data_IF_218118825823
#
_entry.id   IF_218118825823
#
_cell.length_a   1.000
_cell.length_b   1.000
_cell.length_c   1.000
_cell.angle_alpha   90.00
_cell.angle_beta   90.00
_cell.angle_gamma   90.00
#
_symmetry.space_group_name_H-M   'P 1'
#
loop_
_entity.id
_entity.type
_entity.pdbx_description
1 polymer ?
#
# COMPACT_ATOMS: atom_id res chain seq x y z
N UNK A 1 -3.65 -8.18 -23.48
CA UNK A 1 -5.14 -8.67 -23.68
C UNK A 1 -5.98 -7.36 -23.80
N UNK A 2 -6.96 -7.42 -24.47
CA UNK A 2 -7.94 -6.01 -24.70
C UNK A 2 -8.27 -5.70 -23.52
N UNK A 3 -7.60 -4.28 -23.03
CA UNK A 3 -8.36 -3.61 -21.55
C UNK A 3 -9.41 -3.06 -21.67
N UNK A 4 -10.21 -3.54 -21.24
CA UNK A 4 -11.76 -3.20 -20.80
C UNK A 4 -11.96 -2.10 -20.49
N UNK A 5 -11.22 -0.77 -20.68
CA UNK A 5 -10.76 0.38 -20.34
C UNK A 5 -11.45 1.34 -21.52
N UNK A 6 -12.80 2.20 -20.90
CA UNK A 6 -13.54 2.81 -21.82
C UNK A 6 -12.68 3.97 -22.42
N UNK A 7 -12.34 4.51 -23.76
CA UNK A 7 -11.49 5.76 -23.98
C UNK A 7 -12.24 6.94 -24.09
N UNK A 8 -12.12 7.47 -22.50
CA UNK A 8 -13.40 8.91 -22.40
C UNK A 8 -12.57 10.00 -21.55
N UNK A 9 -12.78 11.08 -21.64
CA UNK A 9 -12.17 12.13 -21.14
C UNK A 9 -12.34 12.02 -19.62
N UNK A 10 -13.81 11.36 -19.21
CA UNK A 10 -13.62 11.36 -17.47
C UNK A 10 -12.84 9.87 -17.10
N UNK A 11 -12.45 9.07 -17.54
CA UNK A 11 -11.95 7.82 -17.78
C UNK A 11 -10.12 8.57 -17.25
N UNK A 12 -9.96 9.07 -18.14
CA UNK A 12 -8.64 9.58 -18.42
C UNK A 12 -8.41 10.75 -17.25
N UNK A 13 -9.03 11.40 -16.56
CA UNK A 13 -8.82 12.39 -15.49
C UNK A 13 -9.14 11.11 -14.13
N UNK A 14 -9.93 10.28 -14.25
CA UNK A 14 -10.20 9.17 -13.10
C UNK A 14 -8.44 8.20 -13.21
N UNK A 15 -8.27 8.10 -13.87
CA UNK A 15 -6.31 7.43 -14.13
C UNK A 15 -5.27 7.91 -13.39
N UNK A 16 -5.35 9.51 -14.11
CA UNK A 16 -4.71 10.64 -13.27
C UNK A 16 -4.51 10.48 -12.05
N UNK A 17 -5.83 10.41 -11.61
CA UNK A 17 -5.84 10.36 -9.98
C UNK A 17 -5.39 9.27 -9.12
N UNK A 18 -5.77 8.53 -10.47
CA UNK A 18 -5.20 6.98 -9.34
C UNK A 18 -3.63 7.16 -9.59
N UNK A 19 -3.20 7.34 -11.00
CA UNK A 19 -1.40 7.70 -10.69
C UNK A 19 -1.16 8.39 -9.77
N UNK A 20 -1.60 9.64 -9.02
CA UNK A 20 -1.06 11.06 -8.39
C UNK A 20 -1.61 10.24 -6.71
N UNK A 21 -2.60 9.37 -6.84
CA UNK A 21 -2.49 8.44 -5.08
C UNK A 21 -1.80 7.28 -4.92
N UNK A 22 -1.70 6.44 -5.93
CA UNK A 22 -0.79 5.46 -6.22
C UNK A 22 0.47 5.98 -5.90
N UNK A 23 1.63 6.77 -6.63
CA UNK A 23 2.63 7.54 -6.49
C UNK A 23 2.63 7.71 -5.14
N UNK A 24 1.49 8.79 -4.88
CA UNK A 24 1.86 9.39 -3.15
C UNK A 24 1.71 8.27 -2.31
N UNK A 25 0.94 7.09 -2.37
CA UNK A 25 1.06 5.86 -1.36
C UNK A 25 1.98 5.39 -1.33
N UNK A 26 2.66 5.38 -2.66
CA UNK A 26 4.22 4.00 -2.72
C UNK A 26 5.26 4.92 -2.12
N UNK A 27 5.26 6.57 -1.94
CA UNK A 27 6.19 7.10 -1.16
C UNK A 27 6.16 7.21 0.18
N UNK A 28 4.91 6.85 0.31
CA UNK A 28 4.46 6.96 2.10
C UNK A 28 4.73 5.64 2.77
N UNK A 29 4.58 4.57 2.05
CA UNK A 29 4.95 3.25 2.40
C UNK A 29 6.20 2.66 2.42
N UNK A 30 6.76 3.36 1.40
CA UNK A 30 8.67 3.44 1.47
C UNK A 30 9.04 4.14 2.61
N UNK A 31 8.69 5.18 2.80
CA UNK A 31 8.70 5.50 4.15
C UNK A 31 8.97 4.84 5.49
N UNK A 32 7.29 4.26 5.50
CA UNK A 32 7.18 3.49 6.47
C UNK A 32 7.83 2.01 6.91
N UNK A 33 8.20 1.71 5.36
CA UNK A 33 9.14 0.28 5.27
C UNK A 33 10.61 0.52 5.88
N UNK A 34 11.25 1.67 5.96
CA UNK A 34 12.27 2.11 6.13
C UNK A 34 12.39 2.56 7.51
N UNK A 35 11.37 3.40 8.38
CA UNK A 35 11.17 3.51 9.38
C UNK A 35 10.79 2.27 10.67
N UNK A 36 10.16 1.26 10.04
CA UNK A 36 10.26 -0.36 10.40
C UNK A 36 11.10 -1.28 10.89
N UNK A 37 12.05 -1.13 9.76
CA UNK A 37 14.02 -1.24 9.49
C UNK A 37 14.90 -0.88 10.61
N UNK A 38 14.35 0.66 10.54
CA UNK A 38 15.51 1.35 11.37
C UNK A 38 15.14 0.61 12.98
N UNK A 39 13.44 0.82 13.27
CA UNK A 39 12.76 0.47 14.97
C UNK A 39 13.26 -1.31 15.02
N UNK A 40 13.00 -2.08 13.92
CA UNK A 40 13.68 -3.51 14.24
C UNK A 40 15.29 -3.89 13.97
N UNK A 41 15.95 -3.40 13.46
CA UNK A 41 17.48 -3.08 13.64
C UNK A 41 17.58 -2.91 16.06
N UNK A 42 16.89 -1.84 15.81
CA UNK A 42 16.84 -1.72 17.60
C UNK A 42 16.51 -2.42 18.59
N UNK A 43 15.62 -2.78 18.14
CA UNK A 43 14.73 -4.24 18.69
C UNK A 43 15.81 -5.32 18.37
N UNK A 44 16.47 -5.66 17.73
CA UNK A 44 17.53 -6.61 17.78
C UNK A 44 18.83 -6.39 18.04
N UNK A 45 18.89 -5.58 18.40
CA UNK A 45 20.56 -5.50 19.02
C UNK A 45 19.92 -5.55 20.49
N UNK A 46 18.80 -4.99 20.81
CA UNK A 46 18.32 -5.54 22.14
C UNK A 46 17.99 -7.08 22.37
N UNK A 47 17.57 -7.49 21.04
CA UNK A 47 17.17 -9.19 21.55
C UNK A 47 18.47 -10.08 21.75
N UNK A 48 19.50 -9.63 21.20
CA UNK A 48 20.97 -10.24 21.26
C UNK A 48 21.46 -10.31 22.70
N UNK A 49 21.43 -8.84 23.40
CA UNK A 49 21.66 -8.32 24.26
C UNK A 49 20.96 -9.47 25.62
N UNK A 50 19.41 -9.11 25.32
CA UNK A 50 18.64 -10.08 26.31
C UNK A 50 18.98 -11.61 26.31
N UNK A 51 18.88 -12.12 24.89
CA UNK A 51 19.28 -13.56 24.64
C UNK A 51 21.26 -13.92 25.67
N UNK A 52 21.98 -12.86 25.55
CA UNK A 52 23.00 -13.11 26.17
C UNK A 52 22.73 -13.41 27.99
N UNK A 53 22.40 -12.04 28.03
CA UNK A 53 21.85 -12.48 29.71
C UNK A 53 20.99 -13.89 29.80
N UNK A 54 20.05 -13.92 29.23
CA UNK A 54 19.31 -15.53 29.53
C UNK A 54 20.17 -16.74 29.60
N UNK A 55 21.18 -16.91 28.30
CA UNK A 55 21.79 -17.97 28.67
C UNK A 55 22.79 -18.00 29.74
N UNK A 56 23.03 -16.55 30.49
CA UNK A 56 24.31 -16.33 31.50
C UNK A 56 23.22 -16.75 32.66
N UNK A 57 22.33 -16.74 32.70
CA UNK A 57 21.11 -16.95 33.73
C UNK A 57 20.94 -17.98 33.74
N UNK A 58 20.53 -18.47 32.81
CA UNK A 58 19.94 -20.41 32.50
C UNK A 58 21.23 -21.44 33.12
N UNK A 59 22.73 -20.64 32.43
CA UNK A 59 23.79 -21.44 33.25
C UNK A 59 23.97 -21.22 34.76
N UNK A 60 23.65 -20.01 35.21
CA UNK A 60 23.46 -19.81 36.80
C UNK A 60 22.68 -20.49 37.46
N UNK A 61 21.49 -20.66 36.80
CA UNK A 61 20.26 -21.48 37.46
C UNK A 61 20.33 -23.13 37.71
N UNK A 62 20.97 -23.29 36.57
CA UNK A 62 21.37 -24.62 36.41
C UNK A 62 22.21 -25.34 37.30
N UNK A 63 23.41 -24.49 37.31
CA UNK A 63 24.72 -24.71 38.40
C UNK A 63 23.59 -24.63 39.39
N UNK A 64 23.35 -24.20 40.42
CA UNK A 64 22.42 -24.17 41.33
C UNK A 64 21.35 -24.82 42.34
N UNK A 65 20.77 -25.50 41.06
CA UNK A 65 20.01 -26.87 41.44
C UNK A 65 20.68 -27.77 41.43
N UNK A 66 21.83 -27.85 40.57
CA UNK A 66 22.89 -29.22 40.29
C UNK A 66 22.98 -29.34 41.84
N UNK A 67 23.27 -28.21 42.16
CA UNK A 67 24.73 -27.85 43.99
C UNK A 67 23.52 -28.95 44.95
N UNK A 68 22.40 -27.68 44.85
CA UNK A 68 21.45 -28.34 45.78
C UNK A 68 20.82 -29.86 45.70
N UNK A 69 20.65 -30.57 44.85
CA UNK A 69 20.38 -31.62 44.26
C UNK A 69 21.68 -32.28 44.96
N UNK A 70 22.64 -32.39 44.85
CA UNK A 70 23.95 -33.06 45.39
C UNK A 70 24.31 -33.36 46.61
N UNK A 71 23.77 -31.60 47.50
CA UNK A 71 24.03 -31.52 48.96
C UNK A 71 22.86 -31.90 49.67
N UNK A 72 21.12 -31.43 49.03
CA UNK A 72 20.19 -32.22 50.17
C UNK A 72 19.78 -33.39 49.24
N UNK A 73 19.81 -33.51 48.19
CA UNK A 73 19.33 -34.54 47.16
C UNK A 73 18.32 -34.39 46.32
N UNK A 74 17.64 -35.14 45.71
CA UNK A 74 16.63 -34.68 44.92
C UNK A 74 15.21 -34.93 45.46
N UNK A 75 14.84 -35.55 46.38
CA UNK A 75 13.78 -35.30 47.18
C UNK A 75 13.57 -34.67 47.79
N UNK A 76 14.43 -33.63 48.52
CA UNK A 76 14.41 -32.38 49.29
C UNK A 76 13.56 -31.37 48.19
N UNK A 77 14.83 -31.15 47.15
CA UNK A 77 14.19 -30.28 46.25
C UNK A 77 13.04 -30.09 45.35
N UNK A 78 12.89 -31.55 45.24
CA UNK A 78 11.26 -31.74 44.55
C UNK A 78 10.28 -31.30 45.48
N UNK A 79 10.16 -31.76 46.86
CA UNK A 79 9.45 -31.23 47.76
C UNK A 79 9.16 -29.70 48.11
N UNK A 80 10.47 -28.97 48.13
CA UNK A 80 10.57 -27.76 48.28
C UNK A 80 9.87 -26.87 47.14
N UNK A 81 9.75 -27.48 46.25
CA UNK A 81 9.24 -27.31 44.53
C UNK A 81 7.94 -27.63 44.41
N UNK A 82 7.32 -28.27 45.11
CA UNK A 82 5.82 -28.94 45.07
C UNK A 82 5.44 -28.06 46.07
N UNK A 83 5.91 -27.02 47.62
CA UNK A 83 5.11 -26.66 48.09
C UNK A 83 4.76 -24.92 47.41
N UNK A 84 5.06 -24.53 46.44
CA UNK A 84 5.29 -23.28 45.59
C UNK A 84 3.85 -23.61 45.60
N UNK A 85 2.65 -22.56 45.79
CA UNK A 85 1.06 -22.76 45.67
C UNK A 85 0.77 -21.70 44.82
N UNK A 86 1.92 -20.41 44.36
CA UNK A 86 1.53 -19.37 43.96
C UNK A 86 2.34 -19.46 42.56
N UNK A 87 1.60 -19.13 41.11
CA UNK A 87 2.39 -18.78 40.54
C UNK A 87 2.37 -17.31 39.62
N UNK A 88 3.13 -16.70 39.10
CA UNK A 88 3.60 -15.57 39.03
C UNK A 88 2.45 -15.08 37.74
N UNK A 89 1.89 -13.80 38.06
CA UNK A 89 0.85 -13.69 37.08
C UNK A 89 1.07 -12.51 36.41
N UNK A 90 1.06 -12.80 35.11
CA UNK A 90 1.61 -12.07 33.42
C UNK A 90 0.35 -11.28 32.97
N UNK A 91 0.44 -9.87 33.29
CA UNK A 91 -0.63 -9.12 32.75
C UNK A 91 0.19 -8.60 30.65
N UNK A 92 -0.62 -8.48 30.61
CA UNK A 92 0.32 -8.10 29.17
C UNK A 92 -1.03 -6.97 28.28
N UNK A 93 0.05 -5.91 28.35
CA UNK A 93 -0.77 -4.49 27.66
C UNK A 93 -0.19 -4.34 26.14
N UNK A 94 -0.87 -3.77 25.19
CA UNK A 94 -0.02 -3.28 24.02
C UNK A 94 0.45 -1.86 23.73
N UNK A 95 1.71 -2.05 23.26
CA UNK A 95 2.41 -0.76 22.74
C UNK A 95 2.21 -0.75 21.31
N UNK A 96 2.12 0.67 20.59
CA UNK A 96 1.64 0.86 19.58
C UNK A 96 3.30 1.26 18.51
N UNK A 97 4.12 0.93 17.63
CA UNK A 97 5.27 1.08 17.44
C UNK A 97 4.85 1.24 15.65
N UNK A 98 4.98 2.08 15.55
CA UNK A 98 4.68 2.46 13.50
C UNK A 98 3.75 2.26 13.50
N UNK A 99 2.60 2.09 14.03
CA UNK A 99 1.36 1.33 13.51
C UNK A 99 1.54 -0.48 13.83
N UNK A 100 2.19 -0.93 14.39
CA UNK A 100 2.08 -2.69 14.79
C UNK A 100 1.82 -2.35 15.85
N UNK A 101 1.01 -3.54 16.70
CA UNK A 101 0.59 -3.73 17.84
C UNK A 101 1.58 -4.61 18.40
N UNK A 102 2.45 -4.21 19.44
CA UNK A 102 3.70 -5.35 20.20
C UNK A 102 3.31 -5.40 21.50
N UNK A 103 3.19 -6.82 22.33
CA UNK A 103 2.92 -6.76 23.81
C UNK A 103 3.56 -5.87 24.84
N UNK A 104 3.44 -5.68 25.50
CA UNK A 104 4.25 -5.28 26.80
C UNK A 104 3.90 -6.04 27.71
N UNK A 105 4.42 -7.08 28.29
CA UNK A 105 4.55 -7.66 29.45
C UNK A 105 5.30 -7.51 30.20
N UNK A 106 3.99 -6.87 31.48
CA UNK A 106 4.15 -6.53 32.94
C UNK A 106 4.09 -8.12 33.90
N UNK A 107 5.39 -8.05 34.67
CA UNK A 107 5.14 -9.65 35.70
C UNK A 107 4.88 -9.10 36.38
N UNK A 108 4.48 -9.25 37.89
CA UNK A 108 4.13 -9.49 38.76
C UNK A 108 4.36 -9.59 39.63
N UNK A 109 5.39 -9.89 40.60
CA UNK A 109 5.93 -11.08 41.30
C UNK A 109 6.66 -12.16 41.33
N UNK A 110 7.27 -11.41 40.51
CA UNK A 110 7.97 -12.90 40.04
C UNK A 110 9.28 -13.38 41.22
N UNK A 111 10.18 -12.09 41.67
CA UNK A 111 10.51 -12.75 42.88
C UNK A 111 9.84 -12.59 44.05
N UNK A 112 9.76 -13.30 45.07
CA UNK A 112 9.30 -13.96 46.06
C UNK A 112 9.82 -13.89 47.05
N UNK A 113 9.43 -13.44 48.59
CA UNK A 113 10.16 -13.31 49.83
C UNK A 113 10.27 -14.86 50.37
N UNK A 114 11.61 -15.12 50.98
CA UNK A 114 11.67 -16.21 52.26
C UNK A 114 10.41 -16.65 52.58
N UNK A 115 9.66 -15.77 52.91
CA UNK A 115 8.16 -16.03 53.70
C UNK A 115 7.11 -16.72 52.70
N UNK A 116 7.02 -15.88 51.56
CA UNK A 116 5.89 -16.05 50.61
C UNK A 116 6.25 -16.94 49.51
N UNK A 117 7.51 -17.80 49.73
CA UNK A 117 8.03 -19.07 48.78
C UNK A 117 6.79 -20.68 49.24
N UNK A 118 6.24 -20.55 50.38
CA UNK A 118 5.56 -21.47 50.41
C UNK A 118 6.08 -22.92 51.08
N UNK A 119 7.74 -23.07 51.37
CA UNK A 119 8.47 -23.99 52.16
C UNK A 119 9.02 -23.67 53.29
N UNK A 120 8.48 -24.11 54.27
CA UNK A 120 8.88 -23.95 55.86
C UNK A 120 10.50 -23.77 56.18
N UNK A 121 11.63 -22.72 56.42
CA UNK A 121 12.32 -22.06 56.65
C UNK A 121 13.08 -23.50 57.52
N UNK A 122 12.73 -24.10 58.40
CA UNK A 122 13.14 -25.23 59.17
C UNK A 122 12.83 -26.46 58.46
N UNK A 123 14.26 -26.96 57.27
CA UNK A 123 13.85 -27.94 56.89
C UNK A 123 14.58 -27.53 55.45
N UNK A 124 14.49 -26.52 54.94
CA UNK A 124 15.18 -26.27 53.84
C UNK A 124 16.58 -25.42 53.91
N UNK A 125 17.76 -25.51 53.20
CA UNK A 125 19.12 -25.65 53.25
C UNK A 125 19.11 -23.87 52.48
N UNK A 126 20.04 -23.18 52.82
CA UNK A 126 20.31 -21.99 52.05
C UNK A 126 20.56 -22.33 50.48
N UNK A 127 21.01 -23.42 50.61
CA UNK A 127 20.84 -23.94 48.79
C UNK A 127 19.70 -24.13 47.76
N UNK A 128 18.75 -24.37 48.66
CA UNK A 128 17.44 -24.37 48.17
C UNK A 128 16.95 -22.89 47.54
N UNK A 129 17.04 -21.98 48.17
CA UNK A 129 17.19 -20.93 48.67
C UNK A 129 17.96 -19.93 47.50
N UNK A 130 19.45 -20.18 47.25
CA UNK A 130 19.82 -20.15 46.02
C UNK A 130 19.37 -20.04 44.53
N UNK A 131 19.37 -21.75 45.11
CA UNK A 131 18.60 -21.87 43.40
C UNK A 131 17.35 -21.26 43.15
N UNK A 132 16.43 -21.18 44.02
CA UNK A 132 14.85 -20.38 43.95
C UNK A 132 15.39 -19.30 43.35
N UNK A 133 16.04 -18.58 43.52
CA UNK A 133 16.39 -16.68 43.62
C UNK A 133 17.06 -16.71 42.13
N UNK A 134 18.14 -17.92 42.36
CA UNK A 134 18.42 -17.93 40.23
C UNK A 134 17.33 -18.15 39.42
N UNK A 135 16.61 -19.27 39.56
CA UNK A 135 15.66 -19.29 38.48
C UNK A 135 13.89 -18.32 38.65
N UNK A 136 13.92 -17.52 39.97
CA UNK A 136 13.24 -16.10 40.10
C UNK A 136 14.11 -15.00 38.91
N UNK A 137 14.87 -14.99 38.80
CA UNK A 137 15.80 -14.27 37.77
C UNK A 137 15.74 -14.60 36.48
N UNK A 138 16.24 -15.90 36.24
CA UNK A 138 15.68 -16.58 35.00
C UNK A 138 14.50 -16.42 34.31
N UNK A 139 13.26 -16.47 35.41
CA UNK A 139 11.90 -15.89 34.49
C UNK A 139 11.94 -14.53 34.39
N UNK A 140 12.78 -14.02 34.72
CA UNK A 140 12.13 -12.24 34.43
C UNK A 140 12.68 -12.37 33.31
N UNK A 141 14.35 -12.67 33.18
CA UNK A 141 14.74 -13.03 31.94
C UNK A 141 14.35 -13.65 30.34
N UNK A 142 13.43 -14.81 30.81
CA UNK A 142 12.64 -15.49 29.72
C UNK A 142 11.55 -14.48 29.38
N UNK A 143 10.73 -13.68 30.28
CA UNK A 143 9.80 -13.01 30.42
C UNK A 143 10.39 -11.49 29.42
N UNK A 144 11.32 -10.86 29.62
CA UNK A 144 11.56 -9.91 28.86
C UNK A 144 12.14 -10.54 27.04
N UNK A 145 13.02 -11.94 26.95
CA UNK A 145 12.79 -12.49 26.01
C UNK A 145 11.83 -12.96 24.98
N UNK A 146 10.69 -13.29 25.87
CA UNK A 146 9.66 -13.77 24.82
C UNK A 146 8.64 -11.82 24.41
N UNK A 147 8.99 -10.90 25.56
CA UNK A 147 8.02 -9.68 24.65
C UNK A 147 8.96 -9.12 23.66
N UNK A 148 10.53 -9.19 23.51
CA UNK A 148 11.34 -8.78 22.42
C UNK A 148 11.42 -9.68 21.29
N UNK A 149 11.11 -10.92 21.48
CA UNK A 149 11.00 -11.81 20.35
C UNK A 149 9.90 -11.62 19.87
N UNK A 150 8.55 -11.55 20.27
CA UNK A 150 7.32 -11.52 19.68
C UNK A 150 7.20 -10.09 19.15
N UNK A 151 7.85 -9.26 19.57
CA UNK A 151 7.69 -7.79 19.12
C UNK A 151 8.33 -7.80 17.85
N UNK A 152 9.46 -8.37 18.01
CA UNK A 152 10.37 -8.78 16.20
C UNK A 152 9.92 -9.28 15.28
N UNK A 153 8.83 -10.52 15.69
CA UNK A 153 8.02 -11.57 14.82
C UNK A 153 7.18 -10.59 14.06
N UNK A 154 6.38 -10.09 15.16
CA UNK A 154 5.41 -8.85 14.50
C UNK A 154 5.76 -7.72 13.37
N UNK A 155 7.01 -7.13 13.70
CA UNK A 155 7.29 -6.66 13.28
C UNK A 155 8.22 -6.91 11.81
N UNK A 156 8.72 -8.10 11.72
CA UNK A 156 9.10 -8.76 10.57
C UNK A 156 7.79 -8.87 9.48
N UNK A 157 6.43 -9.59 10.07
CA UNK A 157 5.65 -9.72 9.03
C UNK A 157 4.65 -8.31 8.81
N UNK A 158 5.18 -7.16 9.28
CA UNK A 158 4.47 -5.91 8.94
C UNK A 158 5.64 -5.46 7.66
N UNK A 159 6.83 -5.55 8.16
CA UNK A 159 8.19 -5.36 6.78
C UNK A 159 7.65 -6.13 5.62
N UNK A 160 7.26 -7.40 5.83
CA UNK A 160 7.09 -8.21 5.05
C UNK A 160 6.22 -7.99 3.89
N UNK A 161 4.79 -7.33 4.89
CA UNK A 161 3.70 -7.27 4.23
C UNK A 161 3.86 -5.86 3.31
N UNK A 162 4.40 -4.93 4.03
CA UNK A 162 4.38 -3.36 3.04
C UNK A 162 5.50 -3.59 2.45
N UNK A 163 6.46 -4.47 2.25
CA UNK A 163 7.27 -4.57 1.06
C UNK A 163 6.89 -5.46 0.23
N UNK A 164 5.90 -6.36 0.33
CA UNK A 164 4.72 -6.97 -0.79
C UNK A 164 4.15 -5.48 -1.45
N UNK A 165 3.37 -4.79 -0.70
CA UNK A 165 2.73 -3.60 -0.96
C UNK A 165 3.38 -2.66 -1.98
N UNK A 166 4.55 -2.10 -1.59
CA UNK A 166 5.42 -1.31 -2.46
C UNK A 166 5.89 -2.14 -3.54
N UNK A 167 6.33 -3.09 -3.77
CA UNK A 167 6.76 -4.05 -4.87
C UNK A 167 5.59 -4.04 -5.96
N UNK A 168 4.08 -4.23 -5.05
CA UNK A 168 3.08 -4.14 -6.11
C UNK A 168 2.38 -3.15 -6.85
N UNK A 169 2.96 -2.00 -6.10
CA UNK A 169 2.50 -0.46 -6.71
C UNK A 169 3.08 -0.06 -7.47
N UNK A 170 5.03 -0.72 -7.52
CA UNK A 170 5.38 -0.58 -8.26
C UNK A 170 5.89 -0.87 -9.70
N UNK A 171 5.92 -2.30 -9.32
CA UNK A 171 5.62 -3.29 -10.53
C UNK A 171 4.88 -3.44 -11.20
N UNK A 172 3.39 -3.71 -10.56
CA UNK A 172 2.08 -3.87 -11.36
C UNK A 172 1.20 -2.78 -11.66
N UNK A 173 1.07 -2.20 -10.55
CA UNK A 173 0.21 -1.20 -10.38
C UNK A 173 -0.07 0.09 -11.36
N UNK A 174 1.48 0.75 -11.07
CA UNK A 174 1.80 1.93 -11.44
C UNK A 174 1.79 1.63 -13.29
N UNK A 175 2.70 0.55 -13.67
CA UNK A 175 3.51 0.56 -15.02
C UNK A 175 1.42 0.46 -15.65
N UNK A 176 1.05 -0.95 -14.89
CA UNK A 176 -0.21 -0.76 -15.90
C UNK A 176 -1.33 0.36 -15.87
N UNK A 177 -0.95 1.20 -14.56
CA UNK A 177 -1.75 2.33 -14.88
C UNK A 177 -1.71 3.34 -16.07
N UNK A 178 -0.31 3.59 -15.82
CA UNK A 178 0.27 4.77 -17.30
C UNK A 178 -0.06 3.94 -18.31
N UNK A 179 0.69 2.71 -19.05
CA UNK A 179 -0.26 2.01 -20.11
C UNK A 179 -1.78 1.96 -20.40
N UNK A 180 -2.49 2.41 -19.33
CA UNK A 180 -3.92 2.52 -19.58
C UNK A 180 -3.91 4.20 -20.16
N UNK A 181 -3.25 5.16 -19.56
CA UNK A 181 -3.21 6.17 -19.49
C UNK A 181 -3.12 6.67 -20.77
N UNK A 182 -1.83 5.87 -21.83
CA UNK A 182 -1.74 6.52 -22.79
C UNK A 182 -2.18 5.67 -23.50
N UNK A 183 -2.92 4.87 -23.41
CA UNK A 183 -3.49 3.88 -24.56
C UNK A 183 -5.14 5.05 -24.85
N UNK A 184 -5.70 5.53 -23.46
CA UNK A 184 -6.81 6.52 -23.42
C UNK A 184 -6.54 7.94 -24.45
N UNK A 185 -5.60 8.06 -24.12
CA UNK A 185 -4.82 9.51 -24.79
C UNK A 185 -4.79 9.31 -26.10
N UNK A 186 -4.22 8.19 -26.75
CA UNK A 186 -3.69 7.74 -28.22
C UNK A 186 -5.33 7.80 -29.13
N UNK A 187 -6.60 6.92 -28.39
CA UNK A 187 -7.40 6.76 -28.67
C UNK A 187 -8.85 7.95 -28.50
N UNK A 188 -8.36 8.90 -27.58
CA UNK A 188 -8.96 10.56 -27.19
C UNK A 188 -8.45 11.20 -28.86
N UNK A 189 -7.09 11.56 -29.00
CA UNK A 189 -6.43 11.83 -30.20
C UNK A 189 -7.02 11.44 -31.41
N UNK A 190 -7.32 10.12 -31.40
CA UNK A 190 -7.74 9.43 -32.16
C UNK A 190 -8.81 9.85 -33.19
N UNK A 191 -9.67 10.03 -32.06
CA UNK A 191 -11.29 10.61 -32.14
C UNK A 191 -11.56 12.08 -32.59
N UNK A 192 -10.21 12.91 -31.70
CA UNK A 192 -10.03 14.16 -32.21
C UNK A 192 -9.80 14.35 -33.82
N UNK A 193 -9.10 13.83 -34.26
CA UNK A 193 -8.30 13.69 -35.57
C UNK A 193 -9.30 13.50 -36.58
N UNK A 194 -10.16 12.29 -36.40
CA UNK A 194 -11.63 11.87 -37.23
C UNK A 194 -12.88 13.14 -36.63
N UNK A 195 -13.00 13.44 -35.86
CA UNK A 195 -13.85 14.75 -35.94
C UNK A 195 -13.23 15.74 -36.62
N UNK A 196 -12.28 16.17 -36.64
CA UNK A 196 -11.94 17.62 -37.69
C UNK A 196 -11.59 17.10 -38.90
N UNK A 197 -11.41 15.86 -39.32
CA UNK A 197 -11.69 15.48 -40.40
C UNK A 197 -12.90 15.38 -41.34
N UNK A 198 -14.34 15.26 -40.45
CA UNK A 198 -15.60 14.66 -40.67
C UNK A 198 -16.30 16.58 -40.73
N UNK A 199 -15.89 17.53 -39.69
CA UNK A 199 -16.29 18.58 -40.14
C UNK A 199 -15.36 19.63 -41.34
N UNK A 200 -14.33 19.11 -41.64
CA UNK A 200 -13.83 19.57 -42.82
C UNK A 200 -14.57 19.08 -44.22
N UNK A 201 -14.42 18.05 -44.05
CA UNK A 201 -15.64 17.22 -45.09
C UNK A 201 -17.06 17.76 -44.88
N UNK A 202 -17.86 18.07 -44.23
CA UNK A 202 -18.62 18.81 -44.01
C UNK A 202 -18.59 20.57 -44.65
N UNK A 203 -17.44 20.73 -44.49
CA UNK A 203 -17.62 22.24 -44.86
C UNK A 203 -17.42 22.20 -46.50
N UNK A 204 -16.46 21.32 -47.16
CA UNK A 204 -16.31 21.00 -48.09
C UNK A 204 -17.62 21.33 -49.03
N UNK A 205 -18.57 20.06 -48.10
CA UNK A 205 -19.68 19.54 -49.39
C UNK A 205 -20.66 21.21 -49.10
N UNK A 206 -20.41 22.07 -48.04
CA UNK A 206 -21.51 23.26 -47.61
C UNK A 206 -21.29 23.83 -48.65
N UNK A 207 -19.66 24.04 -48.94
CA UNK A 207 -19.08 25.36 -49.63
C UNK A 207 -19.61 24.81 -50.70
N UNK A 208 -19.53 23.39 -51.69
CA UNK A 208 -19.66 22.92 -52.51
C UNK A 208 -21.10 22.98 -52.95
N UNK A 209 -22.27 22.73 -51.76
CA UNK A 209 -23.47 22.64 -52.70
C UNK A 209 -24.11 24.46 -52.08
N UNK A 210 -23.27 25.34 -51.77
CA UNK A 210 -23.62 26.92 -51.67
C UNK A 210 -22.90 27.58 -53.25
N UNK A 211 -22.16 26.82 -53.85
CA UNK A 211 -21.11 27.15 -55.20
C UNK A 211 -22.69 26.70 -55.92
N UNK A 212 -22.87 25.82 -55.93
CA UNK A 212 -23.73 24.92 -56.60
C UNK A 212 -25.02 26.02 -56.63
N UNK A 213 -26.08 26.12 -55.59
CA UNK A 213 -26.98 26.98 -55.17
C UNK A 213 -26.31 28.58 -56.23
N UNK A 214 -25.63 29.18 -56.15
CA UNK A 214 -24.75 30.50 -56.71
C UNK A 214 -24.99 30.48 -58.27
N UNK A 215 -24.03 29.29 -59.06
CA UNK A 215 -23.92 29.26 -59.95
C UNK A 215 -25.46 28.78 -60.62
N UNK A 216 -26.49 28.25 -59.72
CA UNK A 216 -28.06 27.90 -59.87
C UNK A 216 -28.64 29.01 -60.63
N UNK A 217 -28.51 29.67 -59.34
CA UNK A 217 -29.29 31.40 -59.42
C UNK A 217 -28.78 32.12 -60.44
N UNK A 218 -27.50 32.58 -60.93
CA UNK A 218 -26.65 32.79 -61.93
C UNK A 218 -27.34 32.59 -63.41
N UNK A 219 -27.27 31.20 -63.77
CA UNK A 219 -28.19 30.64 -64.82
C UNK A 219 -29.45 30.86 -64.94
N UNK A 220 -30.42 30.86 -63.74
CA UNK A 220 -31.85 31.52 -63.69
C UNK A 220 -31.70 32.36 -64.16
N UNK A 221 -31.14 33.33 -63.44
CA UNK A 221 -30.81 34.71 -64.04
C UNK A 221 -30.81 35.30 -65.28
N UNK A 222 -29.82 34.64 -65.94
CA UNK A 222 -29.57 34.92 -67.40
C UNK A 222 -30.32 34.34 -68.40
N UNK A 223 -31.52 32.98 -67.77
CA UNK A 223 -32.36 32.58 -68.56
C UNK A 223 -33.59 33.97 -68.79
N UNK A 224 -33.67 34.33 -67.89
CA UNK A 224 -34.75 35.35 -67.65
C UNK A 224 -34.60 36.55 -68.20
N UNK A 225 -33.10 36.91 -68.53
CA UNK A 225 -32.31 38.08 -69.30
C UNK A 225 -32.27 37.89 -70.82
N UNK A 226 -32.35 36.57 -71.34
CA UNK A 226 -32.77 36.11 -72.63
C UNK A 226 -34.27 36.19 -73.40
N UNK A 227 -34.72 35.97 -71.89
CA UNK A 227 -36.45 36.05 -72.67
C UNK A 227 -36.94 37.35 -72.34
N UNK A 228 -36.43 38.28 -72.01
CA UNK A 228 -36.67 39.81 -72.07
C UNK A 228 -36.48 41.03 -73.15
N UNK A 229 -35.79 40.34 -74.12
CA UNK A 229 -35.96 40.82 -75.51
C UNK A 229 -36.91 41.03 -76.81
N UNK A 230 -37.48 42.18 -76.47
CA UNK A 230 -38.67 42.21 -77.70
C UNK A 230 -38.46 42.12 -78.49
N UNK A 231 -39.40 41.14 -79.79
CA UNK A 231 -38.67 41.09 -80.91
C UNK A 231 -39.12 42.50 -81.93
N UNK A 232 -37.69 42.80 -82.55
CA UNK A 232 -37.79 43.93 -83.63
C UNK A 232 -38.58 43.66 -84.91
N UNK A 233 -39.73 44.49 -84.94
CA UNK A 233 -40.59 44.27 -85.79
C UNK A 233 -40.03 44.99 -86.89
N UNK A 234 -39.90 44.79 -88.31
CA UNK A 234 -39.65 44.56 -89.67
C UNK A 234 -40.92 45.53 -90.15
N UNK A 235 -40.55 46.98 -90.61
CA UNK A 235 -41.50 47.62 -91.21
C UNK A 235 -40.68 47.83 -93.03
N UNK A 236 -41.34 47.24 -93.55
CA UNK A 236 -40.87 47.15 -94.97
C UNK A 236 -41.51 48.47 -95.72
N UNK A 237 -40.75 49.35 -96.28
CA UNK A 237 -41.76 50.45 -96.88
C UNK A 237 -40.88 50.62 -98.00
N UNK A 238 -40.46 50.41 -98.89
CA UNK A 238 -41.54 50.56 -100.60
C UNK A 238 -41.18 51.67 -101.49
N UNK A 239 -40.68 51.64 -102.30
CA UNK A 239 -40.58 52.13 -103.55
C UNK A 239 -40.21 53.51 -104.18
N UNK A 240 -39.54 53.33 -105.39
CA UNK A 240 -39.97 54.50 -106.58
C UNK A 240 -38.98 55.20 -106.60
N UNK A 241 -38.47 55.50 -108.36
CA UNK A 241 -38.50 56.15 -108.72
C UNK A 241 -37.40 57.14 -109.68
N UNK A 242 -36.59 57.14 -110.34
CA UNK A 242 -36.82 57.22 -111.33
C UNK A 242 -35.63 58.33 -112.12
N UNK A 243 -35.09 58.03 -113.09
CA UNK A 243 -34.62 58.40 -114.15
C UNK A 243 -32.90 58.39 -114.26
#
# INVERSE_FOLDING_TARGET
MAKDVKPTRKELMQIEDRIDLSERGHGTLEKKRDGLIMEFMDILDQAQDVRGELSEDYERAQKNINMARAMEGDVAVRGAAAALQEHPEITTESKNIMGVVVPQIESTKVTKRLDERGYGIMGTSARIDEAAEAYEELLQSIILAAEVETAMKKMLREIETTKRRVNALEFKLLPELYENQEYIEQKLEEQEREEIFRLKKIKEKKEAEEDAEAAAAEAEAAAAADEAEPPETATASGASGGT
#
